data_IF_438749134078
#
_entry.id   IF_438749134078
#
_cell.length_a   1.000
_cell.length_b   1.000
_cell.length_c   1.000
_cell.angle_alpha   90.00
_cell.angle_beta   90.00
_cell.angle_gamma   90.00
#
_symmetry.space_group_name_H-M   'P 1'
#
loop_
_entity.id
_entity.type
_entity.pdbx_description
1 polymer ?
#
# COMPACT_ATOMS: atom_id res chain seq x y z
N UNK A 1 20.23 -21.78 -6.48
CA UNK A 1 20.39 -22.14 -8.24
C UNK A 1 19.40 -21.08 -8.79
N UNK A 2 20.47 -19.17 -9.18
CA UNK A 2 19.36 -18.74 -9.81
C UNK A 2 19.52 -18.64 -10.95
N UNK A 3 19.12 -18.68 -11.90
CA UNK A 3 18.99 -18.53 -13.30
C UNK A 3 19.07 -17.21 -13.74
N UNK A 4 19.61 -16.07 -14.39
CA UNK A 4 19.92 -14.86 -14.79
C UNK A 4 19.01 -15.49 -15.81
N UNK A 5 18.21 -14.05 -16.21
CA UNK A 5 17.80 -13.84 -16.82
C UNK A 5 17.79 -12.36 -17.48
N UNK A 6 18.42 -12.60 -19.07
CA UNK A 6 19.12 -11.92 -19.87
C UNK A 6 17.72 -11.66 -20.98
N UNK A 7 17.09 -10.31 -20.30
CA UNK A 7 15.80 -9.94 -22.03
C UNK A 7 16.38 -9.31 -22.95
N UNK A 8 16.75 -10.05 -24.02
CA UNK A 8 16.75 -9.66 -25.36
C UNK A 8 16.45 -8.13 -25.85
N UNK A 9 17.20 -7.29 -25.89
CA UNK A 9 16.71 -6.33 -26.32
C UNK A 9 16.37 -6.52 -27.94
N UNK A 10 14.41 -6.26 -28.74
CA UNK A 10 14.52 -5.94 -30.25
C UNK A 10 15.04 -4.60 -30.61
N UNK A 11 15.85 -4.30 -31.28
CA UNK A 11 16.11 -3.37 -32.04
C UNK A 11 15.15 -3.27 -33.43
N UNK A 12 13.98 -2.28 -33.58
CA UNK A 12 13.44 -1.91 -34.81
C UNK A 12 14.02 -0.85 -36.05
N UNK A 13 14.54 -1.43 -36.90
CA UNK A 13 14.84 -0.84 -38.12
C UNK A 13 13.68 -0.01 -38.60
N UNK A 14 13.63 1.73 -38.47
CA UNK A 14 12.72 2.28 -38.97
C UNK A 14 13.76 3.03 -40.61
N UNK A 15 13.21 2.02 -41.60
CA UNK A 15 13.32 3.03 -43.04
C UNK A 15 12.11 3.36 -43.28
N UNK A 16 12.23 5.18 -43.37
CA UNK A 16 10.89 5.70 -44.68
C UNK A 16 12.33 6.85 -45.48
N UNK A 17 12.04 6.38 -47.04
CA UNK A 17 13.10 7.37 -47.86
C UNK A 17 12.46 9.14 -47.92
N UNK A 18 13.40 9.62 -47.96
CA UNK A 18 13.63 11.14 -48.31
C UNK A 18 12.71 11.53 -49.57
N UNK A 19 12.12 12.67 -49.78
CA UNK A 19 11.59 13.54 -51.26
C UNK A 19 11.75 14.73 -50.46
N UNK A 20 12.78 15.58 -51.37
CA UNK A 20 13.30 17.12 -51.62
C UNK A 20 12.41 17.83 -52.04
N UNK A 21 12.38 18.88 -51.35
CA UNK A 21 12.86 20.28 -52.76
C UNK A 21 11.88 21.59 -52.07
N UNK A 22 13.00 22.63 -52.33
CA UNK A 22 12.05 24.03 -52.72
C UNK A 22 12.46 25.35 -52.06
N UNK A 23 13.02 26.40 -51.94
CA UNK A 23 13.43 27.88 -51.74
C UNK A 23 12.27 28.71 -52.18
N UNK A 24 12.95 29.92 -51.72
CA UNK A 24 12.28 30.72 -50.92
C UNK A 24 11.56 31.79 -52.05
N UNK A 25 10.91 32.91 -51.32
CA UNK A 25 10.90 34.30 -51.94
C UNK A 25 10.19 35.34 -50.49
N UNK A 26 11.04 36.47 -50.43
CA UNK A 26 10.99 37.35 -49.49
C UNK A 26 9.89 38.53 -49.89
N UNK A 27 9.38 39.46 -49.35
CA UNK A 27 8.80 40.80 -49.50
C UNK A 27 8.53 41.51 -48.03
N UNK A 28 9.27 42.43 -48.18
CA UNK A 28 9.25 43.57 -47.31
C UNK A 28 8.16 44.77 -47.40
N UNK A 29 7.58 45.20 -46.06
CA UNK A 29 7.11 46.53 -45.80
C UNK A 29 6.91 46.96 -44.65
N UNK A 30 7.62 47.74 -43.50
CA UNK A 30 7.56 48.96 -43.02
C UNK A 30 6.09 49.20 -42.17
N UNK A 31 6.05 49.94 -40.81
CA UNK A 31 6.61 50.47 -40.06
C UNK A 31 5.66 50.63 -39.26
N UNK A 32 5.83 50.91 -37.83
CA UNK A 32 5.59 51.64 -36.55
C UNK A 32 5.74 51.45 -35.44
N UNK A 33 6.64 52.75 -34.81
CA UNK A 33 6.48 52.33 -33.10
C UNK A 33 5.62 53.05 -32.46
N UNK A 34 5.58 52.26 -31.46
CA UNK A 34 4.71 52.57 -30.11
C UNK A 34 5.02 51.56 -28.79
N UNK A 35 5.97 52.30 -27.70
CA UNK A 35 6.53 52.20 -26.70
C UNK A 35 5.18 52.24 -25.59
N UNK A 36 4.90 51.23 -25.08
CA UNK A 36 5.04 51.02 -23.21
C UNK A 36 4.36 49.96 -22.56
N UNK A 37 4.86 49.57 -21.30
CA UNK A 37 4.23 49.19 -20.42
C UNK A 37 4.36 47.25 -20.18
N UNK A 38 5.44 46.96 -19.87
CA UNK A 38 5.32 45.88 -18.73
C UNK A 38 3.67 45.28 -17.88
N UNK A 39 3.28 44.37 -17.79
CA UNK A 39 2.00 44.06 -17.08
C UNK A 39 2.67 43.57 -15.36
N UNK A 40 1.91 44.61 -15.06
CA UNK A 40 2.20 44.85 -13.31
C UNK A 40 1.48 43.55 -12.75
N UNK A 41 2.04 43.54 -11.58
CA UNK A 41 1.97 42.60 -10.23
C UNK A 41 0.29 42.88 -9.76
N UNK A 42 -0.27 41.49 -9.77
CA UNK A 42 -1.88 42.05 -8.87
C UNK A 42 -1.25 41.56 -7.02
N UNK A 43 -2.24 43.06 -6.79
CA UNK A 43 -1.97 43.00 -5.19
C UNK A 43 -2.10 41.76 -3.97
N UNK A 44 -1.83 41.43 -3.38
CA UNK A 44 -2.06 40.57 -2.25
C UNK A 44 -3.13 40.77 -1.40
N UNK A 45 -4.15 40.93 -1.87
CA UNK A 45 -5.65 41.19 -0.49
C UNK A 45 -6.86 40.70 -1.15
N UNK A 46 -6.80 38.89 -1.50
CA UNK A 46 -7.99 37.94 -1.44
C UNK A 46 -7.76 37.07 -0.56
N UNK A 47 -7.47 37.29 0.49
CA UNK A 47 -7.20 36.29 1.84
C UNK A 47 -8.50 36.12 2.66
N UNK A 48 -9.40 35.48 2.05
CA UNK A 48 -10.55 35.45 3.75
C UNK A 48 -11.46 34.68 2.83
N UNK A 49 -10.91 33.06 3.61
CA UNK A 49 -12.25 32.33 3.81
C UNK A 49 -11.96 31.41 5.11
N UNK A 50 -12.86 31.81 6.31
CA UNK A 50 -12.16 31.30 7.54
C UNK A 50 -12.14 29.97 7.06
N UNK A 51 -10.91 28.60 7.30
CA UNK A 51 -10.92 27.63 7.77
C UNK A 51 -11.40 27.72 9.03
N UNK A 52 -11.95 26.75 9.83
CA UNK A 52 -12.22 26.29 10.85
C UNK A 52 -10.54 25.89 11.33
N UNK A 53 -9.95 26.02 12.52
CA UNK A 53 -8.52 25.50 13.14
C UNK A 53 -9.61 24.21 13.46
N UNK A 54 -8.55 23.22 13.68
CA UNK A 54 -8.48 21.89 14.04
C UNK A 54 -7.36 21.18 13.36
N UNK A 55 -6.46 20.88 14.13
CA UNK A 55 -4.89 19.98 13.51
C UNK A 55 -3.95 20.47 13.09
N UNK A 56 -3.74 22.00 13.60
CA UNK A 56 -2.17 22.63 13.40
C UNK A 56 -1.52 22.07 14.93
N UNK A 57 -1.44 20.97 15.04
CA UNK A 57 -0.59 20.87 16.12
C UNK A 57 0.88 20.85 15.88
N UNK A 58 2.03 21.87 15.55
CA UNK A 58 3.21 22.11 15.39
C UNK A 58 4.47 20.84 15.21
N UNK A 59 3.55 19.41 15.11
CA UNK A 59 5.21 18.56 14.59
C UNK A 59 4.32 17.67 13.10
N UNK A 60 5.74 18.55 12.79
CA UNK A 60 5.76 16.89 11.21
C UNK A 60 4.80 17.26 10.08
N UNK A 61 4.66 18.22 9.41
CA UNK A 61 3.89 17.97 7.93
C UNK A 61 5.47 17.52 6.67
N UNK A 62 5.38 16.56 6.25
CA UNK A 62 6.66 16.74 5.13
C UNK A 62 6.56 17.12 3.83
N UNK A 63 7.10 17.90 3.01
CA UNK A 63 7.34 18.26 1.96
C UNK A 63 6.30 18.33 1.02
N UNK A 64 5.60 19.17 0.54
CA UNK A 64 4.52 19.65 -0.30
C UNK A 64 5.37 19.79 -1.54
N UNK A 65 5.60 19.23 -2.52
CA UNK A 65 6.62 19.06 -3.66
C UNK A 65 4.95 18.70 -5.14
N UNK A 66 5.00 19.47 -6.09
CA UNK A 66 4.21 18.81 -7.06
C UNK A 66 3.52 18.13 -6.78
N UNK A 67 1.80 17.94 -6.34
CA UNK A 67 1.16 16.78 -6.60
C UNK A 67 1.59 15.63 -5.78
N UNK A 68 2.32 15.53 -4.40
CA UNK A 68 2.94 14.88 -3.60
C UNK A 68 2.59 15.07 -2.10
N UNK A 69 2.13 14.57 -1.04
CA UNK A 69 1.64 14.38 -0.07
C UNK A 69 2.36 13.63 0.74
N UNK A 70 3.19 13.81 1.75
CA UNK A 70 3.94 13.01 2.91
C UNK A 70 3.42 13.49 4.25
N UNK A 71 3.31 12.01 4.96
CA UNK A 71 3.01 12.05 6.55
C UNK A 71 3.75 11.20 6.80
N UNK A 72 4.98 11.19 8.12
CA UNK A 72 5.08 9.88 8.51
C UNK A 72 5.46 10.65 10.29
N UNK A 73 4.86 9.91 11.11
CA UNK A 73 5.10 9.90 12.28
C UNK A 73 6.67 10.26 12.97
N UNK A 74 7.18 10.98 13.27
CA UNK A 74 8.98 10.83 14.16
C UNK A 74 8.59 9.74 14.92
N UNK A 75 9.23 8.53 14.88
CA UNK A 75 9.62 7.60 16.12
C UNK A 75 10.50 8.21 16.54
N UNK A 76 10.56 9.25 17.80
CA UNK A 76 10.99 9.48 18.69
C UNK A 76 11.42 7.88 19.40
N UNK A 77 12.84 7.59 19.29
CA UNK A 77 13.36 6.31 20.20
C UNK A 77 13.57 7.03 21.57
N UNK A 78 12.93 7.72 22.18
CA UNK A 78 13.10 8.58 23.42
C UNK A 78 13.64 7.92 24.72
N UNK A 79 13.97 6.45 24.36
CA UNK A 79 14.23 5.46 25.61
C UNK A 79 15.77 5.27 25.76
N UNK A 80 16.71 5.33 26.43
CA UNK A 80 18.24 5.01 26.55
C UNK A 80 17.92 3.00 26.53
N UNK A 81 17.72 2.79 25.28
CA UNK A 81 17.41 0.66 24.88
C UNK A 81 18.97 0.37 24.13
N UNK A 82 19.07 -0.39 24.31
CA UNK A 82 20.58 -0.69 23.61
C UNK A 82 19.60 -1.33 22.41
N UNK A 83 20.59 -0.53 21.12
CA UNK A 83 19.90 -0.80 19.72
C UNK A 83 20.14 -2.11 19.15
N UNK A 84 19.79 -2.58 18.64
CA UNK A 84 19.88 -3.43 17.83
C UNK A 84 20.26 -3.62 16.28
N UNK A 85 21.03 -4.47 15.30
CA UNK A 85 20.45 -4.21 14.17
C UNK A 85 19.58 -3.40 13.42
N UNK A 86 19.96 -2.45 12.79
CA UNK A 86 19.19 -1.76 12.10
C UNK A 86 18.34 -0.06 13.23
N UNK A 87 18.80 -0.06 13.84
CA UNK A 87 18.83 0.94 14.91
C UNK A 87 17.26 0.74 15.41
N UNK A 88 17.08 -0.72 15.58
CA UNK A 88 15.58 -0.69 16.33
C UNK A 88 16.00 -1.44 17.89
N UNK A 89 15.48 -0.97 18.67
CA UNK A 89 15.54 -0.97 20.03
C UNK A 89 15.71 -2.81 19.91
N UNK A 90 16.21 -3.29 21.13
CA UNK A 90 16.24 -4.43 21.24
C UNK A 90 15.12 -4.86 21.81
N UNK A 91 14.49 -5.80 21.46
CA UNK A 91 13.13 -6.22 22.27
C UNK A 91 13.53 -7.16 23.66
N UNK A 92 12.77 -6.60 25.01
CA UNK A 92 13.18 -7.54 25.85
C UNK A 92 12.15 -8.86 26.21
N UNK A 93 12.86 -9.70 26.18
CA UNK A 93 12.14 -10.83 26.68
C UNK A 93 10.89 -10.59 27.24
N UNK A 94 10.44 -10.38 28.09
CA UNK A 94 8.99 -9.51 28.75
C UNK A 94 8.30 -9.48 27.75
N UNK A 95 8.69 -8.63 26.67
CA UNK A 95 7.60 -8.20 25.62
C UNK A 95 7.81 -9.30 24.75
N UNK A 96 8.90 -9.83 24.31
CA UNK A 96 8.62 -10.91 23.11
C UNK A 96 7.70 -12.33 24.31
N UNK A 97 8.08 -12.54 25.46
CA UNK A 97 6.82 -13.75 26.19
C UNK A 97 5.31 -13.30 26.12
N UNK A 98 5.12 -11.57 26.53
CA UNK A 98 4.09 -10.96 26.13
C UNK A 98 3.49 -11.00 25.05
N UNK A 99 4.30 -11.12 23.78
CA UNK A 99 4.00 -11.65 22.67
C UNK A 99 2.94 -12.66 22.01
N UNK A 100 3.54 -13.95 22.77
CA UNK A 100 3.31 -14.62 22.55
C UNK A 100 3.98 -16.25 21.38
N UNK A 101 3.46 -15.61 20.48
CA UNK A 101 3.91 -16.19 19.22
C UNK A 101 4.62 -15.55 18.33
N UNK A 102 5.44 -14.10 18.69
CA UNK A 102 5.92 -13.34 18.00
C UNK A 102 5.19 -13.11 16.43
N UNK A 103 4.32 -13.06 16.97
CA UNK A 103 3.34 -12.73 15.19
C UNK A 103 2.41 -11.77 15.31
N UNK A 104 2.58 -10.87 14.32
CA UNK A 104 1.58 -9.62 14.61
C UNK A 104 0.87 -10.17 13.12
N UNK A 105 -0.58 -9.17 13.24
CA UNK A 105 -1.22 -9.82 12.26
C UNK A 105 -1.39 -8.23 11.20
N UNK A 106 -1.48 -8.59 10.20
CA UNK A 106 -1.60 -7.26 8.91
C UNK A 106 -2.71 -7.33 7.90
N UNK A 107 -3.59 -6.34 8.02
CA UNK A 107 -4.59 -6.14 7.53
C UNK A 107 -4.32 -5.63 6.02
N UNK A 108 -4.31 -5.49 4.91
CA UNK A 108 -4.05 -4.71 3.86
C UNK A 108 -5.39 -4.90 3.10
N UNK A 109 -5.94 -3.48 2.66
CA UNK A 109 -7.10 -3.00 2.09
C UNK A 109 -6.53 -2.10 0.59
N UNK A 110 -7.16 -2.87 -0.93
CA UNK A 110 -6.85 -1.56 -1.46
C UNK A 110 -8.32 -1.38 -2.25
N UNK A 111 -8.41 0.18 -2.42
CA UNK A 111 -9.74 0.13 -2.98
C UNK A 111 -9.64 1.26 -4.44
N UNK A 112 -9.66 1.45 -5.56
CA UNK A 112 -10.34 1.89 -6.63
C UNK A 112 -11.57 2.88 -6.12
N UNK A 113 -11.29 4.14 -5.50
CA UNK A 113 -12.11 4.67 -5.23
C UNK A 113 -12.79 5.52 -5.99
N UNK A 114 -12.74 5.40 -7.69
CA UNK A 114 -13.50 6.04 -8.75
C UNK A 114 -13.51 7.26 -8.71
N UNK A 115 -12.64 8.63 -8.46
CA UNK A 115 -13.21 9.79 -7.98
C UNK A 115 -14.22 10.36 -7.24
N UNK A 116 -14.97 9.74 -6.35
CA UNK A 116 -15.29 9.93 -5.50
C UNK A 116 -14.92 10.48 -3.99
N UNK A 117 -15.32 11.39 -3.61
CA UNK A 117 -14.93 12.02 -2.84
C UNK A 117 -14.83 11.34 -1.10
N UNK A 118 -14.64 11.97 -0.06
CA UNK A 118 -14.03 11.58 1.15
C UNK A 118 -15.00 10.63 2.04
N UNK A 119 -16.44 11.46 1.55
CA UNK A 119 -17.65 10.46 1.88
C UNK A 119 -17.85 9.41 2.04
N UNK A 120 -16.85 8.44 0.97
CA UNK A 120 -17.06 7.25 0.07
C UNK A 120 -16.04 6.41 1.40
N UNK A 121 -15.17 6.77 2.33
CA UNK A 121 -13.86 6.70 3.25
C UNK A 121 -14.87 6.11 4.03
N UNK A 122 -16.46 6.77 4.81
CA UNK A 122 -16.75 6.07 5.67
C UNK A 122 -17.40 4.97 5.51
N UNK A 123 -18.09 4.72 4.17
CA UNK A 123 -18.18 3.07 3.89
C UNK A 123 -16.81 1.81 4.34
N UNK A 124 -15.76 2.75 3.62
CA UNK A 124 -14.65 1.74 5.00
C UNK A 124 -14.46 1.58 6.12
N UNK A 125 -14.62 2.45 6.76
CA UNK A 125 -14.49 2.76 8.29
C UNK A 125 -15.70 1.92 8.60
N UNK A 126 -16.83 1.91 7.83
CA UNK A 126 -17.95 1.56 8.33
C UNK A 126 -17.67 -0.48 8.74
N UNK A 127 -17.27 -0.50 7.26
CA UNK A 127 -17.39 -2.15 6.67
C UNK A 127 -15.92 -2.88 7.82
N UNK A 128 -15.04 -2.05 7.54
CA UNK A 128 -13.78 -2.66 8.60
C UNK A 128 -14.49 -2.86 10.22
N UNK A 129 -15.62 -1.94 11.20
CA UNK A 129 -15.61 -1.70 12.09
C UNK A 129 -16.99 -2.94 11.77
N UNK A 130 -17.64 -3.10 11.24
CA UNK A 130 -18.93 -4.18 11.17
C UNK A 130 -18.12 -5.74 11.15
N UNK A 131 -17.19 -5.81 10.57
CA UNK A 131 -16.33 -6.96 10.04
C UNK A 131 -15.67 -7.14 12.33
N UNK A 132 -15.18 -6.63 12.69
CA UNK A 132 -14.39 -6.38 13.64
C UNK A 132 -13.40 -7.44 14.21
N UNK A 133 -13.20 -8.45 14.43
CA UNK A 133 -12.80 -9.29 15.06
C UNK A 133 -11.75 -10.07 13.80
N UNK A 134 -12.47 -9.85 12.80
CA UNK A 134 -11.93 -10.73 11.68
C UNK A 134 -10.95 -9.98 11.16
N UNK A 135 -11.20 -8.59 11.00
CA UNK A 135 -10.16 -7.23 10.27
C UNK A 135 -9.26 -6.95 11.54
N UNK A 136 -9.74 -7.31 13.01
CA UNK A 136 -8.83 -6.54 14.14
C UNK A 136 -7.40 -6.95 13.85
N UNK A 137 -6.07 -6.11 13.63
CA UNK A 137 -4.79 -6.33 13.41
C UNK A 137 -3.84 -5.34 14.00
N UNK A 138 -2.70 -5.29 13.89
CA UNK A 138 -2.08 -4.75 14.56
C UNK A 138 -1.42 -3.72 13.39
N UNK A 139 -1.64 -4.22 12.53
CA UNK A 139 -0.83 -2.93 11.19
C UNK A 139 -1.96 -3.37 10.12
N UNK A 140 -2.51 -2.18 9.47
CA UNK A 140 -3.03 -1.72 8.31
C UNK A 140 -2.72 -1.17 7.35
N UNK A 141 -2.46 -1.36 6.24
CA UNK A 141 -1.48 -0.99 5.04
C UNK A 141 -2.79 -1.01 3.88
N UNK A 142 -3.39 0.34 3.86
CA UNK A 142 -4.66 0.51 2.37
C UNK A 142 -3.94 1.52 1.87
N UNK A 143 -4.01 0.86 -0.16
CA UNK A 143 -4.00 1.79 -0.71
C UNK A 143 -5.62 2.10 -1.21
N UNK A 144 -5.62 3.54 -1.70
CA UNK A 144 -6.42 4.02 -2.69
C UNK A 144 -6.11 4.78 -3.91
N UNK A 145 -6.85 4.10 -5.05
CA UNK A 145 -6.96 4.83 -6.16
C UNK A 145 -7.77 5.75 -6.65
N UNK A 146 -7.29 6.50 -8.22
CA UNK A 146 -8.65 6.95 -8.38
C UNK A 146 -8.78 8.05 -7.55
N UNK A 147 -8.03 8.97 -6.51
CA UNK A 147 -8.66 10.30 -5.89
C UNK A 147 -8.49 11.03 -6.78
N UNK A 148 -9.80 12.33 -6.00
CA UNK A 148 -10.33 13.15 -6.85
C UNK A 148 -9.22 14.62 -7.22
N UNK A 149 -8.59 15.01 -8.27
CA UNK A 149 -7.95 15.88 -8.58
C UNK A 149 -8.08 17.00 -7.45
N UNK A 150 -9.73 17.66 -7.48
CA UNK A 150 -10.92 18.39 -6.96
C UNK A 150 -10.72 18.26 -5.21
N UNK A 151 -10.12 17.58 -4.67
CA UNK A 151 -9.69 17.21 -3.25
C UNK A 151 -8.67 17.14 -2.59
N UNK A 152 -7.92 18.46 -2.37
CA UNK A 152 -6.62 18.75 -2.17
C UNK A 152 -5.96 18.35 -0.62
N UNK A 153 -7.55 18.39 0.29
CA UNK A 153 -7.33 17.87 1.76
C UNK A 153 -7.98 16.49 1.69
N UNK A 154 -7.97 15.73 0.80
CA UNK A 154 -8.05 14.09 0.75
C UNK A 154 -7.53 13.33 2.26
N UNK A 155 -6.00 13.87 1.78
CA UNK A 155 -5.17 12.77 2.76
C UNK A 155 -5.46 13.16 4.11
N UNK A 156 -5.70 14.41 4.62
CA UNK A 156 -6.34 14.53 6.08
C UNK A 156 -7.39 13.85 6.53
N UNK A 157 -8.60 13.94 5.64
CA UNK A 157 -9.99 13.80 6.08
C UNK A 157 -9.78 12.02 6.20
N UNK A 158 -9.01 11.72 5.55
CA UNK A 158 -8.96 10.06 5.20
C UNK A 158 -8.16 9.65 7.07
N UNK A 159 -7.62 10.41 7.10
CA UNK A 159 -7.11 10.33 8.49
C UNK A 159 -8.22 10.53 9.41
N UNK A 160 -8.99 11.30 9.56
CA UNK A 160 -9.54 11.75 10.89
C UNK A 160 -10.92 10.20 10.58
N UNK A 161 -11.14 10.14 9.64
CA UNK A 161 -11.81 9.19 9.14
C UNK A 161 -12.21 7.92 9.57
N UNK A 162 -10.74 7.87 9.26
CA UNK A 162 -10.23 5.83 9.70
C UNK A 162 -9.59 5.57 10.83
N UNK A 163 -8.19 6.76 11.39
CA UNK A 163 -8.05 6.35 12.86
C UNK A 163 -8.86 5.91 13.93
N UNK A 164 -10.41 7.18 13.77
CA UNK A 164 -11.06 6.65 14.80
C UNK A 164 -11.55 5.04 15.25
N UNK A 165 -11.83 4.69 14.08
CA UNK A 165 -12.57 3.17 13.91
C UNK A 165 -10.99 1.79 14.10
N UNK A 166 -9.97 1.92 13.71
CA UNK A 166 -8.80 1.54 14.21
C UNK A 166 -8.36 1.77 15.48
N UNK A 167 -9.13 0.91 16.24
CA UNK A 167 -8.82 1.27 17.95
C UNK A 167 -7.25 0.58 18.17
N UNK A 168 -6.53 1.18 18.93
CA UNK A 168 -5.36 2.03 19.96
C UNK A 168 -4.38 1.71 18.95
N UNK A 169 -4.35 2.22 17.20
CA UNK A 169 -3.75 2.39 16.34
C UNK A 169 -3.35 4.04 15.83
N UNK A 170 -1.92 3.81 15.75
CA UNK A 170 -1.82 5.61 15.41
C UNK A 170 -0.96 5.47 13.86
N UNK A 171 -1.11 6.52 12.91
CA UNK A 171 -0.83 6.54 11.85
C UNK A 171 0.86 6.69 11.79
N UNK A 172 1.30 5.57 10.88
CA UNK A 172 2.99 5.36 10.66
C UNK A 172 2.85 6.46 9.77
N UNK A 173 2.72 6.22 8.70
CA UNK A 173 2.70 6.71 7.47
C UNK A 173 1.96 7.36 6.66
N UNK A 174 1.35 8.46 6.12
CA UNK A 174 0.57 8.81 4.51
C UNK A 174 1.47 9.10 3.88
N UNK A 175 1.40 8.55 2.33
CA UNK A 175 1.99 8.97 1.41
C UNK A 175 0.52 9.27 0.10
N UNK A 176 0.70 10.70 -0.82
CA UNK A 176 -0.28 10.58 -1.86
C UNK A 176 0.40 10.75 -2.94
N UNK A 177 0.71 10.31 -3.88
CA UNK A 177 1.32 10.57 -5.16
C UNK A 177 -0.42 10.62 -6.47
N UNK A 178 -0.17 12.28 -6.63
CA UNK A 178 -1.31 12.16 -7.78
C UNK A 178 -2.81 11.73 -6.90
N UNK A 179 -3.46 11.15 -7.46
CA UNK A 179 -4.78 10.52 -7.72
C UNK A 179 -4.41 9.16 -6.85
N UNK A 180 -3.26 8.36 -5.88
CA UNK A 180 -2.97 7.68 -5.43
C UNK A 180 -2.63 7.94 -4.00
N UNK A 181 -2.77 7.07 -3.18
CA UNK A 181 -2.68 7.53 -1.89
C UNK A 181 -2.36 5.64 -0.89
N UNK A 182 -1.42 5.62 -0.21
CA UNK A 182 -1.22 4.50 0.95
C UNK A 182 -1.30 5.17 1.97
N UNK A 183 -1.23 4.48 2.90
CA UNK A 183 -1.80 4.81 4.66
C UNK A 183 -1.05 3.84 4.77
N UNK A 184 -0.20 3.79 6.26
CA UNK A 184 0.27 2.46 7.40
C UNK A 184 -0.03 2.82 8.55
N UNK A 185 -1.39 2.12 9.18
CA UNK A 185 -1.27 2.01 10.58
C UNK A 185 -0.53 1.29 11.68
N UNK A 186 -0.09 1.72 12.38
CA UNK A 186 0.45 0.54 13.31
C UNK A 186 -0.22 0.83 15.02
N UNK A 187 -0.85 -0.49 15.69
CA UNK A 187 -1.08 -0.36 16.68
C UNK A 187 0.15 0.26 17.85
N UNK A 188 -0.36 0.93 18.56
CA UNK A 188 0.62 2.01 19.34
C UNK A 188 2.03 0.98 20.13
N UNK A 189 1.73 -0.14 20.37
CA UNK A 189 2.47 -0.44 21.50
C UNK A 189 3.84 -1.16 20.72
N UNK A 190 3.60 -1.07 19.07
CA UNK A 190 4.50 -2.13 18.16
C UNK A 190 5.78 -0.58 17.22
N UNK A 191 4.94 1.03 17.87
CA UNK A 191 5.65 1.88 17.09
C UNK A 191 6.97 2.25 17.21
N UNK A 192 7.31 1.99 18.78
CA UNK A 192 8.58 2.12 19.00
C UNK A 192 9.78 1.03 18.39
N UNK A 193 9.28 -0.40 17.94
CA UNK A 193 9.81 -1.28 17.07
C UNK A 193 10.26 -0.96 15.63
N UNK A 194 9.99 0.61 15.19
CA UNK A 194 9.60 0.70 13.84
C UNK A 194 10.63 1.68 13.50
N UNK A 195 11.29 1.57 12.69
CA UNK A 195 12.20 2.77 12.20
C UNK A 195 11.68 3.78 10.89
N UNK A 196 12.30 5.01 10.73
CA UNK A 196 11.63 5.50 10.11
C UNK A 196 11.69 5.03 8.42
N UNK A 197 10.25 5.01 7.78
CA UNK A 197 9.98 4.26 6.19
C UNK A 197 11.06 5.12 5.08
N UNK A 198 10.88 4.60 4.24
CA UNK A 198 11.50 5.25 3.06
C UNK A 198 10.61 5.01 1.96
N UNK A 199 9.89 6.07 1.64
CA UNK A 199 8.88 6.26 0.43
C UNK A 199 9.07 6.58 -1.04
N UNK A 200 8.91 5.98 -2.01
CA UNK A 200 8.90 5.87 -3.27
C UNK A 200 7.55 5.77 -4.12
N UNK A 201 7.68 6.61 -5.37
CA UNK A 201 6.90 6.83 -5.98
C UNK A 201 7.28 6.67 -7.49
N UNK A 202 6.90 5.48 -8.56
CA UNK A 202 7.18 5.41 -9.85
C UNK A 202 6.04 5.19 -10.32
N UNK A 203 5.99 6.43 -11.57
CA UNK A 203 4.84 6.33 -12.67
C UNK A 203 5.07 5.54 -13.74
N UNK A 204 4.11 4.67 -14.12
CA UNK A 204 3.98 3.74 -15.34
C UNK A 204 4.54 4.15 -16.73
N UNK A 205 3.73 5.77 -17.12
CA UNK A 205 4.08 6.49 -18.26
C UNK A 205 5.25 7.32 -18.01
N UNK A 206 4.47 8.57 -19.22
CA UNK A 206 5.67 9.85 -18.94
C UNK A 206 4.67 10.74 -18.35
N UNK A 207 4.61 11.84 -17.67
CA UNK A 207 3.65 13.03 -17.00
C UNK A 207 3.01 13.85 -17.94
N UNK A 208 2.38 13.53 -19.05
CA UNK A 208 1.62 14.14 -19.79
C UNK A 208 -0.08 14.58 -18.61
N UNK A 209 0.15 15.76 -17.87
CA UNK A 209 -0.85 16.31 -17.32
C UNK A 209 -1.47 15.59 -15.90
N UNK A 210 -1.94 16.07 -15.12
CA UNK A 210 -2.17 15.75 -13.56
C UNK A 210 -3.20 15.13 -13.23
N UNK A 211 -4.34 14.29 -13.94
CA UNK A 211 -5.45 14.09 -13.58
C UNK A 211 -5.83 12.44 -13.34
N UNK A 212 -5.28 11.36 -14.03
CA UNK A 212 -4.89 10.11 -13.35
C UNK A 212 -3.80 9.69 -13.68
N UNK A 213 -3.00 9.70 -12.43
CA UNK A 213 -1.50 8.96 -12.51
C UNK A 213 -1.51 7.37 -12.52
N UNK A 214 -1.23 6.98 -13.30
CA UNK A 214 -0.54 5.51 -13.19
C UNK A 214 0.46 5.14 -12.41
N UNK A 215 0.65 3.99 -11.25
CA UNK A 215 2.08 3.93 -11.25
C UNK A 215 1.66 3.15 -9.68
N UNK A 216 2.74 3.53 -9.16
CA UNK A 216 3.14 2.00 -7.76
C UNK A 216 3.67 3.43 -6.22
N UNK A 217 3.48 3.49 -5.24
CA UNK A 217 3.80 3.78 -4.63
C UNK A 217 4.38 2.76 -3.07
N UNK A 218 5.51 2.97 -3.24
CA UNK A 218 6.12 2.33 -2.56
C UNK A 218 6.35 2.42 -1.37
N UNK A 219 6.74 1.72 0.24
CA UNK A 219 7.06 1.95 1.35
C UNK A 219 8.42 1.16 1.91
N UNK A 220 8.80 1.29 2.37
CA UNK A 220 10.13 0.38 2.87
C UNK A 220 10.17 0.52 4.35
N UNK A 221 9.77 -0.31 5.05
CA UNK A 221 10.10 0.05 6.74
C UNK A 221 10.62 -1.57 7.33
N UNK A 222 10.87 -1.07 8.30
CA UNK A 222 11.72 -1.96 9.32
C UNK A 222 10.95 -1.93 10.69
N UNK A 223 9.86 -3.17 11.21
CA UNK A 223 9.03 -3.23 11.95
C UNK A 223 9.89 -4.61 13.26
N UNK A 224 10.40 -4.07 14.23
CA UNK A 224 11.54 -5.34 14.67
C UNK A 224 12.51 -6.15 13.92
N UNK A 225 12.82 -6.72 13.80
CA UNK A 225 13.27 -8.01 13.24
C UNK A 225 13.17 -8.10 11.49
N UNK A 226 12.21 -7.16 10.97
CA UNK A 226 11.87 -7.26 9.84
C UNK A 226 11.80 -6.17 8.73
N UNK A 227 12.07 -6.62 7.21
CA UNK A 227 12.30 -5.46 6.29
C UNK A 227 10.89 -5.70 5.87
N UNK A 228 10.23 -4.91 5.93
CA UNK A 228 8.93 -5.09 4.82
C UNK A 228 8.44 -4.40 4.03
N UNK A 229 8.15 -4.32 2.61
CA UNK A 229 8.39 -3.78 1.12
C UNK A 229 6.83 -3.12 0.91
N UNK A 230 5.59 -2.26 1.45
CA UNK A 230 4.50 -2.38 1.18
C UNK A 230 4.18 -1.50 -0.41
N UNK A 231 3.70 -2.25 -1.26
CA UNK A 231 3.69 -1.38 -2.37
C UNK A 231 1.86 -1.45 -2.79
N UNK A 232 1.39 -0.40 -3.25
CA UNK A 232 0.31 -0.04 -3.11
C UNK A 232 0.19 0.96 -4.94
N UNK A 233 -0.53 0.20 -6.23
CA UNK A 233 -0.18 0.70 -7.44
C UNK A 233 -1.39 0.79 -7.70
N UNK A 234 -1.98 1.43 -9.26
CA UNK A 234 -3.21 1.61 -10.61
C UNK A 234 -2.28 1.47 -11.68
N UNK A 235 -2.06 0.00 -11.93
CA UNK A 235 -1.54 -0.40 -12.97
C UNK A 235 -2.14 0.60 -14.34
N UNK A 236 -1.84 0.26 -15.91
CA UNK A 236 -2.60 1.22 -16.65
C UNK A 236 -3.85 0.02 -17.20
N UNK A 237 -4.70 1.25 -17.62
CA UNK A 237 -5.96 -0.18 -18.13
C UNK A 237 -5.96 -0.19 -19.70
N UNK A 238 -4.46 -0.03 -20.50
CA UNK A 238 -4.47 -0.37 -22.05
C UNK A 238 -4.38 -2.07 -21.89
N UNK A 239 -3.21 -2.24 -23.01
CA UNK A 239 -3.22 -3.56 -23.31
C UNK A 239 -2.71 -4.39 -22.26
N UNK A 240 -2.78 -6.47 -21.90
CA UNK A 240 -1.50 -6.69 -20.82
C UNK A 240 -0.67 -6.62 -20.84
N UNK A 241 0.01 -6.37 -22.27
CA UNK A 241 1.25 -6.07 -22.29
C UNK A 241 1.91 -4.71 -21.64
N UNK A 242 1.01 -3.37 -21.69
CA UNK A 242 1.42 -2.58 -21.10
C UNK A 242 1.46 -2.44 -19.36
N UNK A 243 0.47 -3.06 -19.22
CA UNK A 243 0.46 -3.90 -17.84
C UNK A 243 1.63 -4.37 -16.78
N UNK A 244 2.19 -5.47 -17.97
CA UNK A 244 3.67 -6.58 -17.80
C UNK A 244 4.70 -5.32 -17.95
N UNK A 245 4.70 -4.17 -18.52
CA UNK A 245 5.89 -3.58 -18.92
C UNK A 245 5.93 -2.50 -17.58
N UNK A 246 4.86 -1.93 -17.29
CA UNK A 246 4.18 -1.25 -15.76
C UNK A 246 5.01 -2.46 -14.60
N UNK A 247 4.36 -3.03 -14.57
CA UNK A 247 4.91 -3.97 -13.30
C UNK A 247 6.56 -4.41 -13.55
N UNK A 248 7.14 -4.57 -14.92
CA UNK A 248 8.66 -4.65 -14.62
C UNK A 248 9.57 -3.05 -14.60
N UNK A 249 8.74 -2.04 -15.14
CA UNK A 249 9.51 -0.83 -14.88
C UNK A 249 9.62 -0.65 -13.05
N UNK A 250 8.55 -0.57 -12.63
CA UNK A 250 7.98 -0.72 -11.03
C UNK A 250 9.36 -1.61 -10.13
N UNK A 251 9.33 -2.90 -10.54
CA UNK A 251 10.19 -3.86 -9.90
C UNK A 251 11.76 -3.61 -10.58
N UNK A 252 12.02 -3.04 -11.88
CA UNK A 252 13.09 -2.44 -11.73
C UNK A 252 13.58 -1.47 -11.28
N UNK A 253 12.79 -0.68 -10.86
CA UNK A 253 12.96 0.67 -10.48
C UNK A 253 13.35 1.32 -9.12
N UNK A 254 12.31 0.51 -8.59
CA UNK A 254 12.39 0.80 -6.97
C UNK A 254 13.82 -0.09 -6.28
N UNK A 255 14.21 1.15 -5.40
CA UNK A 255 14.93 0.97 -4.79
C UNK A 255 15.20 1.54 -3.52
N UNK A 256 15.91 0.97 -2.08
CA UNK A 256 15.50 1.36 -1.04
C UNK A 256 16.98 1.01 -0.58
N UNK A 257 18.10 2.42 -0.43
CA UNK A 257 19.33 2.19 0.05
C UNK A 257 19.57 1.14 1.43
N UNK A 258 18.48 1.46 2.44
CA UNK A 258 18.14 1.02 3.66
C UNK A 258 18.55 -0.52 3.68
N UNK A 259 18.08 -0.95 2.53
CA UNK A 259 18.06 -2.84 2.72
C UNK A 259 19.19 -2.87 2.13
N UNK A 260 20.05 -1.86 1.15
CA UNK A 260 21.62 -2.80 1.28
C UNK A 260 22.65 -2.55 2.52
N UNK A 261 22.37 -1.77 2.92
CA UNK A 261 23.30 -1.21 4.22
C UNK A 261 22.99 -1.89 5.70
N UNK A 262 21.96 -2.87 5.58
CA UNK A 262 21.44 -4.08 6.58
C UNK A 262 21.36 -5.22 5.97
N UNK A 263 21.96 -5.69 4.79
CA UNK A 263 22.58 -7.50 4.59
C UNK A 263 23.99 -7.02 3.47
N UNK A 264 24.89 -7.40 3.97
CA UNK A 264 26.51 -7.64 2.73
C UNK A 264 26.20 -8.22 1.67
N UNK A 265 24.83 -8.85 1.10
CA UNK A 265 24.99 -9.48 0.07
C UNK A 265 23.03 -8.84 -0.70
N UNK A 266 22.42 -8.62 0.19
CA UNK A 266 21.28 -7.65 -0.24
C UNK A 266 21.31 -6.36 -0.89
N UNK A 267 20.90 -6.69 -2.47
CA UNK A 267 20.47 -5.40 -3.31
C UNK A 267 19.50 -4.33 -2.58
N UNK A 268 19.70 -3.16 -3.01
CA UNK A 268 19.09 -2.45 -2.77
C UNK A 268 17.19 -2.32 -3.43
N UNK A 269 17.02 -3.52 -4.27
CA UNK A 269 16.09 -3.86 -4.81
C UNK A 269 14.87 -4.78 -3.66
N UNK A 270 13.89 -4.87 -3.94
CA UNK A 270 12.46 -4.78 -3.21
C UNK A 270 12.22 -6.59 -2.86
N UNK A 271 13.11 -7.47 -3.50
CA UNK A 271 14.04 -8.52 -2.89
C UNK A 271 14.91 -8.88 -2.13
N UNK A 272 15.44 -7.46 -2.00
CA UNK A 272 16.48 -7.49 -0.46
C UNK A 272 15.57 -7.54 0.90
N UNK A 273 14.53 -7.19 0.92
CA UNK A 273 13.49 -7.19 2.25
C UNK A 273 13.46 -8.54 2.25
N UNK A 274 12.82 -8.79 3.74
CA UNK A 274 12.43 -9.64 4.11
C UNK A 274 10.43 -10.17 3.17
N UNK A 275 9.91 -9.14 3.31
CA UNK A 275 8.20 -9.39 2.82
C UNK A 275 8.58 -8.73 2.30
N UNK A 276 7.06 -8.84 0.86
CA UNK A 276 6.77 -7.76 -0.12
C UNK A 276 5.57 -7.81 -0.36
N UNK A 277 4.33 -6.58 0.55
CA UNK A 277 3.24 -6.97 -0.01
C UNK A 277 2.70 -5.91 -1.14
N UNK A 278 1.89 -6.45 -2.58
CA UNK A 278 1.64 -5.85 -2.91
C UNK A 278 0.36 -5.67 -3.60
N UNK A 279 -0.49 -4.51 -3.40
CA UNK A 279 -1.92 -4.62 -3.48
C UNK A 279 -2.25 -3.49 -4.27
N UNK A 280 -3.51 -3.34 -5.36
CA UNK A 280 -3.78 -2.29 -6.02
C UNK A 280 -4.68 -2.74 -7.20
N UNK A 281 -5.35 -1.88 -7.63
CA UNK A 281 -5.89 -2.06 -8.85
C UNK A 281 -4.74 -2.34 -10.27
N UNK A 282 -4.77 -3.32 -10.49
CA UNK A 282 -3.50 -3.83 -11.01
C UNK A 282 -4.27 -3.65 -12.36
N UNK A 283 -5.35 -3.85 -13.00
CA UNK A 283 -6.12 -3.70 -14.09
C UNK A 283 -6.36 -4.93 -14.96
N UNK A 284 -6.14 -5.93 -15.12
CA UNK A 284 -5.91 -6.95 -15.61
C UNK A 284 -7.31 -7.87 -15.66
N UNK A 285 -7.70 -8.42 -16.89
CA UNK A 285 -9.01 -8.50 -16.93
C UNK A 285 -9.48 -9.79 -17.19
N UNK A 286 -10.54 -9.99 -17.18
CA UNK A 286 -11.38 -11.96 -17.65
C UNK A 286 -10.95 -11.64 -19.41
N UNK A 287 -11.09 -12.22 -19.80
CA UNK A 287 -10.97 -11.95 -21.50
C UNK A 287 -11.99 -13.13 -21.74
N UNK A 288 -12.44 -13.56 -21.40
CA UNK A 288 -13.88 -14.44 -21.90
C UNK A 288 -15.09 -14.30 -21.46
N UNK A 289 -15.96 -13.99 -22.08
CA UNK A 289 -17.34 -13.50 -21.57
C UNK A 289 -17.96 -15.12 -20.70
N UNK A 290 -18.47 -15.60 -19.49
CA UNK A 290 -18.67 -16.31 -19.20
C UNK A 290 -20.48 -15.97 -19.42
N UNK A 291 -21.18 -17.30 -18.95
CA UNK A 291 -22.76 -17.11 -19.18
C UNK A 291 -22.97 -17.53 -17.67
N UNK A 292 -22.42 -17.16 -16.93
CA UNK A 292 -22.63 -16.92 -15.87
C UNK A 292 -23.81 -15.76 -15.54
N UNK A 293 -24.89 -15.81 -14.93
CA UNK A 293 -25.76 -14.81 -14.50
C UNK A 293 -25.59 -14.47 -13.26
N UNK A 294 -24.91 -13.12 -12.78
CA UNK A 294 -23.87 -12.51 -12.01
C UNK A 294 -25.50 -11.59 -10.89
N UNK A 295 -26.27 -11.81 -11.37
CA UNK A 295 -27.95 -11.51 -10.96
C UNK A 295 -28.37 -12.71 -10.05
N UNK A 296 -28.04 -13.86 -10.56
CA UNK A 296 -28.61 -15.05 -9.83
C UNK A 296 -27.87 -15.58 -8.75
N UNK A 297 -28.17 -15.14 -7.30
CA UNK A 297 -27.23 -16.01 -6.39
C UNK A 297 -27.11 -16.87 -5.94
N UNK A 298 -28.31 -17.87 -6.45
CA UNK A 298 -28.50 -19.04 -6.35
C UNK A 298 -27.58 -20.09 -7.36
N UNK A 299 -27.30 -19.12 -8.57
CA UNK A 299 -26.00 -20.17 -9.38
C UNK A 299 -24.48 -19.87 -9.21
N UNK A 300 -24.65 -18.74 -7.93
CA UNK A 300 -23.26 -17.93 -7.59
C UNK A 300 -22.62 -18.73 -6.48
N UNK A 301 -20.99 -19.50 -6.54
CA UNK A 301 -20.62 -20.33 -5.99
C UNK A 301 -18.96 -20.12 -5.72
N UNK A 302 -18.04 -20.38 -5.15
CA UNK A 302 -16.77 -20.51 -4.61
C UNK A 302 -16.39 -20.84 -6.31
N UNK A 303 -17.06 -22.10 -6.67
CA UNK A 303 -16.42 -22.48 -7.96
C UNK A 303 -17.06 -21.66 -9.34
N UNK A 304 -17.74 -20.78 -9.46
CA UNK A 304 -18.18 -19.83 -10.45
C UNK A 304 -16.63 -18.96 -10.42
N UNK A 305 -17.15 -18.74 -9.49
CA UNK A 305 -15.37 -17.68 -9.17
C UNK A 305 -14.02 -17.80 -9.65
N UNK A 306 -13.98 -19.44 -9.01
CA UNK A 306 -12.98 -19.99 -10.19
C UNK A 306 -12.82 -20.24 -10.80
N UNK A 307 -13.73 -20.77 -12.19
CA UNK A 307 -13.71 -21.12 -13.18
C UNK A 307 -13.40 -19.77 -14.02
N UNK A 308 -14.07 -18.42 -13.42
CA UNK A 308 -13.79 -17.49 -14.30
C UNK A 308 -12.85 -16.73 -13.71
N UNK A 309 -12.26 -16.92 -13.02
CA UNK A 309 -10.54 -16.55 -12.75
C UNK A 309 -9.48 -17.19 -13.56
N UNK A 310 -9.85 -18.56 -13.64
CA UNK A 310 -9.04 -18.68 -14.93
C UNK A 310 -8.74 -18.91 -15.73
N UNK A 311 -9.79 -17.88 -16.56
CA UNK A 311 -9.71 -17.04 -18.13
C UNK A 311 -9.00 -15.87 -17.60
N UNK A 312 -9.12 -15.50 -16.65
CA UNK A 312 -8.35 -13.82 -16.05
C UNK A 312 -6.67 -13.73 -16.53
N UNK A 313 -6.79 -12.49 -17.21
CA UNK A 313 -5.17 -12.15 -17.98
C UNK A 313 -3.87 -12.33 -16.92
N UNK A 314 -3.59 -11.83 -15.74
CA UNK A 314 -2.55 -12.20 -14.87
C UNK A 314 -2.57 -13.83 -14.27
N UNK A 315 -3.54 -14.47 -13.80
CA UNK A 315 -3.54 -15.95 -14.16
C UNK A 315 -2.74 -16.47 -15.13
N UNK A 316 -2.72 -16.20 -16.10
CA UNK A 316 -2.55 -16.62 -17.58
C UNK A 316 -1.02 -16.34 -17.67
N UNK A 317 -0.52 -14.74 -17.19
CA UNK A 317 0.42 -14.30 -17.80
C UNK A 317 1.56 -14.42 -15.91
N UNK A 318 0.92 -15.23 -15.12
CA UNK A 318 1.92 -15.77 -14.10
C UNK A 318 2.27 -16.86 -14.51
N UNK A 319 1.30 -17.89 -15.25
CA UNK A 319 1.26 -19.67 -15.68
C UNK A 319 2.80 -18.86 -16.72
N UNK A 320 2.83 -18.05 -17.30
CA UNK A 320 3.83 -17.86 -18.36
C UNK A 320 5.03 -17.04 -18.32
N UNK A 321 5.45 -16.79 -16.85
CA UNK A 321 6.19 -15.98 -16.06
C UNK A 321 6.52 -14.59 -16.37
N UNK A 322 5.45 -13.81 -17.10
CA UNK A 322 5.49 -13.03 -17.58
C UNK A 322 5.47 -11.42 -16.35
N UNK A 323 4.61 -11.88 -15.62
CA UNK A 323 4.43 -11.01 -14.26
C UNK A 323 4.67 -11.62 -12.99
N UNK A 324 4.66 -11.03 -12.18
CA UNK A 324 4.19 -11.16 -10.67
C UNK A 324 4.95 -12.90 -10.18
N UNK A 325 5.67 -13.57 -11.27
CA UNK A 325 6.35 -14.84 -11.08
C UNK A 325 6.92 -15.12 -9.87
N UNK A 326 7.55 -14.54 -9.21
CA UNK A 326 8.18 -14.77 -7.70
C UNK A 326 6.44 -14.65 -6.71
N UNK A 327 6.17 -13.82 -7.11
CA UNK A 327 4.90 -13.51 -6.02
C UNK A 327 4.03 -14.17 -5.94
N UNK A 328 3.45 -14.93 -4.71
CA UNK A 328 2.36 -15.64 -4.07
C UNK A 328 0.82 -15.06 -4.36
N UNK A 329 -0.02 -15.39 -4.49
CA UNK A 329 -1.42 -14.90 -4.13
C UNK A 329 -2.42 -16.23 -3.55
N UNK A 330 -3.11 -15.59 -2.64
CA UNK A 330 -4.28 -16.50 -1.77
C UNK A 330 -5.45 -16.82 -3.11
N UNK A 331 -6.17 -18.24 -3.12
CA UNK A 331 -7.03 -18.33 -3.45
C UNK A 331 -8.24 -17.03 -3.27
N UNK A 332 -8.26 -16.81 -4.38
CA UNK A 332 -9.84 -16.03 -4.77
C UNK A 332 -11.09 -16.82 -4.57
N UNK A 333 -11.98 -16.30 -3.34
CA UNK A 333 -12.69 -17.14 -2.95
C UNK A 333 -14.32 -15.99 -3.21
N UNK A 334 -14.08 -14.75 -3.62
CA UNK A 334 -14.80 -14.20 -3.59
C UNK A 334 -15.20 -13.47 -5.76
N UNK A 335 -16.49 -12.94 -5.12
CA UNK A 335 -17.01 -12.52 -6.88
C UNK A 335 -15.94 -11.33 -7.50
N UNK A 336 -15.89 -11.29 -9.15
CA UNK A 336 -15.18 -10.33 -9.48
C UNK A 336 -15.54 -8.61 -9.42
N UNK A 337 -14.32 -7.78 -8.68
CA UNK A 337 -14.87 -6.75 -8.07
C UNK A 337 -14.67 -5.24 -8.90
N UNK A 338 -14.85 -5.67 -10.29
CA UNK A 338 -14.74 -4.11 -11.25
C UNK A 338 -15.68 -4.88 -12.46
N UNK A 339 -16.55 -4.65 -13.26
CA UNK A 339 -16.92 -2.61 -13.46
C UNK A 339 -18.51 -2.54 -12.46
N UNK A 340 -19.28 -2.13 -11.30
CA UNK A 340 -20.91 -1.88 -10.88
C UNK A 340 -20.67 -1.28 -11.57
N UNK A 341 -22.58 -0.84 -11.62
CA UNK A 341 -23.01 0.00 -11.58
C UNK A 341 -23.26 0.78 -10.00
N UNK A 342 -22.21 2.47 -10.26
CA UNK A 342 -22.42 3.33 -8.51
C UNK A 342 -23.63 2.87 -7.83
N UNK A 343 -23.71 2.80 -6.69
CA UNK A 343 -24.47 2.92 -5.71
C UNK A 343 -25.17 1.67 -5.71
N UNK A 344 -25.20 0.40 -6.61
CA UNK A 344 -25.77 -0.64 -6.61
C UNK A 344 -24.51 -1.81 -6.80
N UNK A 345 -25.44 -3.10 -6.29
CA UNK A 345 -24.28 -4.56 -6.36
C UNK A 345 -24.53 -4.77 -7.94
N UNK A 346 -25.49 -4.21 -8.84
CA UNK A 346 -25.50 -4.79 -9.83
C UNK A 346 -24.10 -4.85 -11.01
N UNK A 347 -23.32 -5.39 -11.72
CA UNK A 347 -22.28 -5.32 -12.62
C UNK A 347 -23.00 -4.20 -14.01
N UNK A 348 -21.96 -3.53 -14.58
CA UNK A 348 -22.32 -2.86 -15.94
C UNK A 348 -23.04 -3.91 -16.40
N UNK A 349 -24.20 -3.71 -17.55
CA UNK A 349 -24.79 -4.73 -18.86
C UNK A 349 -23.46 -4.38 -19.90
N UNK A 350 -23.13 -5.82 -20.54
CA UNK A 350 -22.10 -5.49 -21.71
C UNK A 350 -20.83 -5.38 -21.41
N UNK A 351 -20.57 -5.32 -19.80
CA UNK A 351 -18.71 -5.18 -19.51
C UNK A 351 -18.77 -6.59 -18.76
N UNK A 352 -17.47 -7.73 -19.31
CA UNK A 352 -17.09 -8.46 -18.52
C UNK A 352 -16.57 -7.89 -16.80
N UNK A 353 -17.50 -8.56 -15.99
CA UNK A 353 -16.75 -8.55 -14.48
C UNK A 353 -15.73 -9.60 -14.37
N UNK A 354 -14.40 -8.90 -13.60
CA UNK A 354 -13.14 -8.45 -14.01
C UNK A 354 -12.64 -8.48 -12.25
N UNK A 355 -11.44 -8.98 -12.21
CA UNK A 355 -10.55 -9.17 -11.08
C UNK A 355 -9.85 -8.19 -10.89
N UNK A 356 -9.68 -6.97 -10.89
CA UNK A 356 -8.97 -5.95 -11.13
C UNK A 356 -8.23 -5.55 -9.91
N UNK A 357 -8.70 -5.71 -8.54
CA UNK A 357 -8.37 -5.17 -7.31
C UNK A 357 -7.63 -6.74 -6.90
N UNK A 358 -6.17 -6.52 -5.98
CA UNK A 358 -5.87 -7.46 -6.11
C UNK A 358 -4.18 -7.36 -4.67
N UNK A 359 -4.63 -9.02 -4.10
CA UNK A 359 -3.26 -8.65 -3.49
C UNK A 359 -2.18 -9.99 -3.62
N UNK A 360 -1.04 -9.65 -3.58
CA UNK A 360 -0.12 -10.41 -4.05
C UNK A 360 1.09 -10.28 -3.16
N UNK A 361 1.62 -11.54 -2.51
CA UNK A 361 2.81 -11.08 -1.17
C UNK A 361 3.98 -12.46 -2.06
N UNK A 362 5.35 -11.61 -1.74
CA UNK A 362 6.60 -12.79 -1.47
C UNK A 362 6.74 -12.48 -0.17
N UNK A 363 7.85 -13.39 -0.14
CA UNK A 363 8.12 -13.69 1.59
C UNK A 363 9.71 -14.83 1.32
N UNK A 364 10.73 -14.07 1.65
CA UNK A 364 12.25 -15.10 1.23
C UNK A 364 11.78 -16.07 2.57
N UNK A 365 11.65 -16.21 3.50
CA UNK A 365 11.05 -17.28 4.22
C UNK A 365 9.62 -17.70 4.19
N UNK A 366 9.06 -18.88 3.89
CA UNK A 366 7.51 -19.50 3.68
C UNK A 366 6.84 -19.44 4.88
N UNK A 367 7.72 -19.39 6.27
CA UNK A 367 7.32 -19.48 7.75
C UNK A 367 7.10 -18.18 8.31
N UNK A 368 7.69 -16.99 7.60
CA UNK A 368 7.25 -15.70 8.20
C UNK A 368 6.06 -14.98 8.06
N UNK A 369 5.10 -15.53 6.71
CA UNK A 369 3.90 -14.58 6.22
C UNK A 369 2.89 -15.85 5.95
N UNK A 370 1.60 -15.65 6.54
CA UNK A 370 0.84 -16.63 6.30
C UNK A 370 -0.18 -16.07 5.96
N UNK A 371 -0.94 -16.29 4.97
CA UNK A 371 -2.31 -15.80 4.64
C UNK A 371 -3.20 -16.57 5.51
N UNK A 372 -4.56 -15.46 6.44
CA UNK A 372 -5.53 -15.90 6.73
C UNK A 372 -6.46 -15.55 5.92
N UNK A 373 -7.02 -14.64 5.53
CA UNK A 373 -8.01 -14.62 4.41
C UNK A 373 -7.76 -13.64 3.58
N UNK A 374 -8.19 -13.85 2.04
CA UNK A 374 -8.42 -12.90 1.13
C UNK A 374 -10.05 -12.48 0.79
N UNK A 375 -10.41 -11.74 0.62
CA UNK A 375 -12.05 -11.05 0.33
C UNK A 375 -12.20 -9.70 -0.20
N UNK A 376 -13.13 -9.78 -0.28
CA UNK A 376 -13.88 -8.60 -1.22
C UNK A 376 -14.77 -7.70 0.17
N UNK A 377 -14.93 -6.81 0.14
CA UNK A 377 -16.16 -5.70 0.88
C UNK A 377 -17.42 -5.61 0.21
N UNK A 378 -18.21 -6.59 0.09
CA UNK A 378 -19.84 -6.34 -0.60
C UNK A 378 -19.90 -5.55 -0.17
N UNK A 379 -21.67 -5.24 -1.20
CA UNK A 379 -22.86 -4.30 -0.92
C UNK A 379 -21.94 -3.40 -1.63
N UNK A 380 -23.46 -2.36 -1.38
CA UNK A 380 -23.66 -1.24 -2.15
C UNK A 380 -22.61 -0.33 -1.83
N UNK A 381 -21.71 0.45 -2.47
CA UNK A 381 -20.96 1.18 -2.71
C UNK A 381 -20.99 2.41 -3.88
N UNK A 382 -20.52 3.46 -3.20
CA UNK A 382 -20.26 4.74 -4.27
C UNK A 382 -19.48 4.18 -5.72
N UNK A 383 -18.64 3.70 -5.32
CA UNK A 383 -16.94 3.33 -6.10
C UNK A 383 -18.32 2.34 -7.68
N UNK A 384 -17.60 2.08 -8.65
CA UNK A 384 -18.03 1.15 -9.22
C UNK A 384 -16.64 -0.17 -9.47
N UNK A 385 -15.62 -0.19 -7.98
CA UNK A 385 -15.20 -1.27 -7.84
C UNK A 385 -15.64 -1.67 -6.14
N UNK A 386 -15.29 -2.83 -5.64
CA UNK A 386 -15.20 -3.08 -4.96
C UNK A 386 -14.26 -2.97 -3.96
N UNK A 387 -14.00 -2.88 -2.83
CA UNK A 387 -12.26 -2.76 -1.66
C UNK A 387 -12.15 -4.05 -1.62
N UNK A 388 -11.39 -4.65 -1.49
CA UNK A 388 -11.04 -6.06 -1.50
C UNK A 388 -9.47 -6.07 -0.06
N UNK A 389 -9.29 -7.05 0.63
CA UNK A 389 -8.58 -6.82 1.49
C UNK A 389 -7.94 -8.18 1.54
N UNK A 390 -6.50 -8.24 2.64
CA UNK A 390 -5.97 -10.20 2.93
C UNK A 390 -5.21 -9.50 4.16
N UNK A 391 -5.57 -10.10 4.97
CA UNK A 391 -5.03 -11.14 6.58
C UNK A 391 -4.06 -11.59 6.16
N UNK A 392 -2.99 -11.77 7.00
CA UNK A 392 -1.80 -12.25 7.01
C UNK A 392 -1.66 -12.34 8.62
N UNK A 393 -0.83 -13.68 8.95
CA UNK A 393 0.26 -13.63 10.26
C UNK A 393 1.65 -13.17 9.92
N UNK A 394 2.42 -12.80 10.14
CA UNK A 394 3.92 -12.30 9.69
C UNK A 394 4.44 -12.23 11.51
N UNK A 395 5.64 -13.13 11.33
CA UNK A 395 6.64 -13.49 12.32
C UNK A 395 7.30 -12.62 12.17
N UNK A 396 7.52 -11.79 13.64
CA UNK A 396 8.70 -10.56 13.41
C UNK A 396 9.72 -10.16 14.16
N UNK A 397 9.36 -11.92 15.16
CA UNK A 397 10.99 -12.28 16.08
C UNK A 397 11.13 -13.44 15.47
N UNK A 398 12.86 -13.75 15.42
CA UNK A 398 13.37 -15.38 14.99
C UNK A 398 13.26 -16.08 15.94
N UNK A 399 13.55 -15.68 17.10
CA UNK A 399 13.92 -17.00 18.23
C UNK A 399 12.97 -16.46 19.19
N UNK A 400 11.98 -17.20 20.14
CA UNK A 400 11.88 -16.97 21.42
C UNK A 400 12.66 -16.66 22.56
N UNK A 401 11.77 -16.85 23.81
CA UNK A 401 12.29 -16.32 24.86
C UNK A 401 13.22 -17.67 24.99
N UNK A 402 14.72 -17.68 25.59
CA UNK A 402 15.31 -18.81 26.11
C UNK A 402 15.07 -19.18 27.42
N UNK A 403 14.81 -20.52 27.39
CA UNK A 403 13.94 -21.62 28.50
C UNK A 403 14.98 -20.93 29.64
N UNK A 404 16.42 -20.76 30.09
CA UNK A 404 17.15 -20.44 31.23
C UNK A 404 16.48 -19.55 31.72
N UNK A 405 15.81 -18.32 31.34
CA UNK A 405 15.23 -16.65 31.65
C UNK A 405 14.21 -17.20 31.65
N UNK A 406 13.42 -18.03 31.23
CA UNK A 406 11.44 -18.55 32.13
C UNK A 406 12.20 -19.39 32.89
N UNK A 407 13.11 -19.87 33.47
CA UNK A 407 13.20 -20.98 34.50
C UNK A 407 13.77 -19.87 35.92
N UNK A 408 14.65 -18.99 35.49
CA UNK A 408 15.25 -17.66 36.56
C UNK A 408 13.98 -17.08 36.85
N UNK A 409 13.30 -16.41 36.01
CA UNK A 409 12.08 -15.92 36.01
C UNK A 409 10.94 -16.27 37.21
N UNK A 410 10.47 -17.50 36.70
CA UNK A 410 9.73 -18.06 37.65
C UNK A 410 9.88 -18.42 39.29
N UNK A 411 11.69 -18.54 39.67
CA UNK A 411 12.29 -18.70 40.51
C UNK A 411 12.49 -17.50 41.47
N UNK A 412 12.27 -16.23 40.50
CA UNK A 412 12.45 -15.02 41.46
C UNK A 412 10.95 -14.69 41.80
N UNK A 413 9.84 -14.95 40.93
CA UNK A 413 8.53 -14.93 41.49
C UNK A 413 8.09 -16.08 42.48
N UNK A 414 8.94 -17.12 42.68
CA UNK A 414 8.61 -18.05 44.14
C UNK A 414 8.93 -17.29 44.85
N UNK A 415 10.14 -16.85 44.89
CA UNK A 415 10.55 -16.00 46.20
C UNK A 415 10.48 -14.84 46.51
N UNK A 416 9.51 -14.28 45.57
CA UNK A 416 9.06 -12.93 46.00
C UNK A 416 7.78 -13.20 46.08
N UNK A 417 6.81 -14.37 46.02
CA UNK A 417 5.77 -14.41 46.72
C UNK A 417 6.05 -14.98 48.48
N UNK A 418 7.21 -15.88 48.46
CA UNK A 418 8.01 -16.62 49.59
C UNK A 418 7.79 -15.17 50.72
N UNK A 419 8.38 -14.25 50.30
CA UNK A 419 9.17 -13.00 50.94
C UNK A 419 7.56 -12.47 51.52
N UNK A 420 6.93 -11.91 50.52
CA UNK A 420 5.55 -11.13 51.05
C UNK A 420 4.69 -11.79 51.56
N UNK A 421 4.68 -13.25 51.50
CA UNK A 421 3.75 -14.24 52.29
C UNK A 421 4.39 -14.12 54.05
N UNK A 422 5.72 -13.95 54.27
CA UNK A 422 6.21 -13.95 55.35
C UNK A 422 5.79 -12.33 56.20
N UNK A 423 6.08 -11.53 55.76
CA UNK A 423 5.80 -10.09 55.88
C UNK A 423 3.81 -9.63 56.50
N UNK A 424 3.07 -10.39 55.43
CA UNK A 424 1.55 -10.48 55.93
C UNK A 424 1.31 -10.89 57.20
N UNK A 425 2.43 -11.59 58.12
CA UNK A 425 1.86 -12.37 59.16
C UNK A 425 2.66 -12.07 60.46
N UNK A 426 2.60 -10.66 60.49
CA UNK A 426 3.48 -9.66 61.72
C UNK A 426 2.45 -10.08 62.81
N UNK A 427 3.40 -10.16 64.28
CA UNK A 427 2.91 -10.01 65.30
C UNK A 427 1.61 -9.07 65.30
N UNK A 428 0.33 -10.12 65.87
CA UNK A 428 -0.88 -9.31 66.41
C UNK A 428 -0.53 -8.86 67.78
N UNK A 429 0.10 -7.55 67.96
CA UNK A 429 -0.12 -6.80 68.99
C UNK A 429 -1.48 -6.37 69.64
#
# INVERSE_FOLDING_TARGET
MMRRLFLRSYTFDANTPSASGGDPKSGDSSSEKQSHQTPTRHPPWLRSSSQPATWRNSASFNEISDGNWTYCIETQNTAPAVKGFGNVPIVSYDVIEAMGDRKLKVCTVTWNINEKGVKILSHLAQKIAERGQEMDSDIFFISLQEIPSTAPTFHEEALRILEPVLNGHRLYLSHRAWSQMVIVFIRQKHLRYAIQPQVSFIASGAMAKPVRTKGAIAVCLRLYQRFIVLIGCHLSHATPQQRIQDYAKVVRTLRFPQLARFHAHAKDEIFGSDVVLWIGDLNFRVTVESNVDWRDPEKITEKTFRDVFETEELASHRKKQLAFTDFKEAPIKFPPTHKFEPDTDNYVPKRIPSFTDRVLFWVRNSEWLQNIQYDCMRGTTPSDHKAVFATFWLTVINKPVPEHYKQQKSLEREISMKTNSVDASGPVN
#
